data_IF_921426104908
#
_entry.id   IF_921426104908
#
_cell.length_a   1.000
_cell.length_b   1.000
_cell.length_c   1.000
_cell.angle_alpha   90.00
_cell.angle_beta   90.00
_cell.angle_gamma   90.00
#
_symmetry.space_group_name_H-M   'P 1'
#
loop_
_entity.id
_entity.type
_entity.pdbx_description
1 polymer ?
#
# COMPACT_ATOMS: atom_id res chain seq x y z
N UNK A 1 54.79 -24.56 9.91
CA UNK A 1 53.16 -24.14 10.64
C UNK A 1 52.59 -23.56 9.04
N UNK A 2 51.42 -24.29 8.49
CA UNK A 2 50.69 -24.11 7.83
C UNK A 2 49.53 -23.29 7.96
N UNK A 3 49.30 -21.91 7.17
CA UNK A 3 48.07 -21.48 8.05
C UNK A 3 47.21 -21.26 7.20
N UNK A 4 45.96 -22.23 6.99
CA UNK A 4 45.28 -22.81 6.07
C UNK A 4 44.29 -21.26 6.09
N UNK A 5 43.63 -20.96 4.88
CA UNK A 5 43.09 -19.64 4.82
C UNK A 5 41.35 -20.77 4.50
N UNK A 6 40.61 -20.17 5.65
CA UNK A 6 39.35 -20.27 4.95
C UNK A 6 38.52 -19.80 4.05
N UNK A 7 38.60 -19.86 2.89
CA UNK A 7 37.34 -19.24 1.93
C UNK A 7 36.43 -19.19 2.56
N UNK A 8 35.70 -18.70 2.80
CA UNK A 8 34.40 -18.41 3.12
C UNK A 8 33.67 -17.93 2.02
N UNK A 9 33.49 -18.72 0.73
CA UNK A 9 32.52 -18.29 -0.79
C UNK A 9 31.18 -18.50 -0.13
N UNK A 10 31.33 -16.78 -0.01
CA UNK A 10 29.27 -15.99 0.01
C UNK A 10 29.10 -16.05 -1.50
N UNK A 11 28.04 -17.06 -1.35
CA UNK A 11 27.07 -17.19 -2.84
C UNK A 11 26.12 -15.72 -2.55
N UNK A 12 26.13 -14.91 -2.99
CA UNK A 12 25.67 -14.13 -3.32
C UNK A 12 24.28 -14.58 -4.45
N UNK A 13 23.72 -15.40 -3.66
CA UNK A 13 22.23 -15.53 -4.41
C UNK A 13 21.87 -14.12 -4.89
N UNK A 14 22.21 -13.81 -6.16
CA UNK A 14 21.70 -12.32 -6.75
C UNK A 14 19.85 -13.03 -7.19
N UNK A 15 19.33 -13.22 -6.43
CA UNK A 15 17.75 -13.62 -5.93
C UNK A 15 17.21 -12.98 -6.99
N UNK A 16 17.24 -13.41 -8.82
CA UNK A 16 16.30 -12.72 -9.06
C UNK A 16 15.00 -12.28 -9.17
N UNK A 17 14.87 -11.17 -9.57
CA UNK A 17 13.34 -10.49 -9.86
C UNK A 17 12.87 -10.84 -10.56
N UNK A 18 11.74 -12.14 -10.37
CA UNK A 18 10.77 -12.79 -11.68
C UNK A 18 10.00 -12.03 -12.02
N UNK A 19 9.56 -10.82 -11.39
CA UNK A 19 8.70 -9.99 -11.89
C UNK A 19 9.65 -8.07 -11.92
N UNK A 20 10.75 -8.60 -12.37
CA UNK A 20 11.43 -7.10 -12.08
C UNK A 20 11.54 -6.54 -13.30
N UNK A 21 10.69 -7.21 -14.96
CA UNK A 21 10.60 -6.35 -16.14
C UNK A 21 9.41 -5.64 -16.14
N UNK A 22 8.36 -5.66 -14.88
CA UNK A 22 7.29 -5.12 -15.14
C UNK A 22 7.39 -3.79 -15.02
N UNK A 23 6.90 -3.09 -15.54
CA UNK A 23 6.72 -1.38 -15.84
C UNK A 23 5.98 -0.74 -14.96
N UNK A 24 5.89 0.25 -14.05
CA UNK A 24 5.37 1.31 -13.57
C UNK A 24 4.10 1.26 -14.10
N UNK A 25 3.12 1.13 -13.63
CA UNK A 25 1.83 2.28 -14.06
C UNK A 25 0.63 2.86 -13.71
N UNK A 26 0.19 3.87 -14.03
CA UNK A 26 -0.25 4.87 -12.93
C UNK A 26 0.77 6.02 -12.19
N UNK A 27 -0.26 6.95 -11.12
CA UNK A 27 0.48 8.18 -10.91
C UNK A 27 0.30 8.21 -9.54
N UNK A 28 2.02 7.98 -8.77
CA UNK A 28 1.83 8.21 -7.41
C UNK A 28 1.48 9.84 -6.90
N UNK A 29 0.69 9.75 -6.21
CA UNK A 29 -0.01 11.57 -5.73
C UNK A 29 -0.23 11.19 -4.29
N UNK A 30 0.63 12.54 -3.47
CA UNK A 30 0.70 13.10 -2.44
C UNK A 30 -0.78 13.49 -2.10
N UNK A 31 -1.78 12.85 -0.98
CA UNK A 31 -2.56 13.28 -0.51
C UNK A 31 -2.62 15.06 -0.01
N UNK A 32 -2.83 16.09 -0.71
CA UNK A 32 -3.23 17.22 0.30
C UNK A 32 -4.39 17.27 1.29
N UNK A 33 -4.17 18.15 2.15
CA UNK A 33 -5.26 18.29 3.48
C UNK A 33 -6.65 17.73 3.00
N UNK A 34 -7.62 17.30 3.10
CA UNK A 34 -8.90 17.42 2.20
C UNK A 34 -8.80 16.36 1.41
N UNK A 35 -7.86 16.36 0.56
CA UNK A 35 -7.83 15.10 -0.48
C UNK A 35 -8.10 13.69 -0.30
N UNK A 36 -8.86 13.47 -1.38
CA UNK A 36 -9.46 11.96 -1.45
C UNK A 36 -8.68 11.38 -2.76
N UNK A 37 -8.25 10.20 -2.52
CA UNK A 37 -8.02 9.40 -3.99
C UNK A 37 -8.62 7.86 -3.31
N UNK A 38 -9.44 7.41 -3.98
CA UNK A 38 -10.29 6.22 -3.89
C UNK A 38 -10.71 6.10 -2.29
N UNK A 39 -9.76 4.95 -1.49
CA UNK A 39 -9.98 4.78 0.06
C UNK A 39 -9.54 5.23 0.71
N UNK A 40 -8.83 6.43 0.42
CA UNK A 40 -7.60 7.22 1.40
C UNK A 40 -7.73 8.43 0.99
N UNK A 41 -8.21 9.15 2.28
CA UNK A 41 -8.62 10.68 2.55
C UNK A 41 -7.42 10.56 3.63
N UNK A 42 -7.14 12.03 3.32
CA UNK A 42 -5.92 12.50 4.61
C UNK A 42 -6.67 13.98 4.79
N UNK A 43 -6.77 13.60 6.48
CA UNK A 43 -7.67 14.88 7.09
C UNK A 43 -6.74 15.49 8.34
N UNK A 44 -6.28 16.52 8.75
CA UNK A 44 -5.62 16.95 10.43
C UNK A 44 -4.50 16.06 10.37
N UNK A 45 -3.43 15.72 9.59
CA UNK A 45 -2.32 15.53 9.25
C UNK A 45 -2.57 13.91 9.46
N UNK A 46 -3.72 13.55 9.36
CA UNK A 46 -3.76 11.61 9.58
C UNK A 46 -4.41 11.00 8.10
N UNK A 47 -4.01 9.92 8.00
CA UNK A 47 -4.59 9.32 7.17
C UNK A 47 -5.69 8.23 7.28
N UNK A 48 -6.80 8.45 6.58
CA UNK A 48 -7.61 7.28 6.86
C UNK A 48 -8.11 6.49 5.45
N UNK A 49 -8.39 5.30 6.04
CA UNK A 49 -8.91 4.33 4.86
C UNK A 49 -10.02 3.99 5.02
N UNK A 50 -10.87 4.74 4.09
CA UNK A 50 -12.20 4.32 4.63
C UNK A 50 -13.17 5.35 3.54
N UNK A 51 -14.77 5.09 3.39
CA UNK A 51 -15.51 5.95 2.60
C UNK A 51 -16.27 6.46 3.30
N UNK A 52 -16.73 7.69 2.89
CA UNK A 52 -18.21 8.18 3.86
C UNK A 52 -18.15 9.59 3.73
N UNK A 53 -19.22 10.20 4.69
CA UNK A 53 -19.58 11.60 5.04
C UNK A 53 -17.80 11.77 5.63
N UNK A 54 -17.50 12.97 5.15
CA UNK A 54 -16.19 13.37 6.68
C UNK A 54 -16.41 13.53 8.16
N UNK A 55 -17.73 14.01 8.44
CA UNK A 55 -18.10 14.16 10.08
C UNK A 55 -18.37 12.98 10.26
N UNK A 56 -19.02 11.94 9.66
CA UNK A 56 -19.26 10.42 9.78
C UNK A 56 -17.75 9.80 10.19
N UNK A 57 -16.97 9.92 8.93
CA UNK A 57 -15.78 9.03 9.47
C UNK A 57 -14.75 9.78 10.47
N UNK A 58 -14.51 11.18 10.91
CA UNK A 58 -14.00 11.76 11.80
C UNK A 58 -14.66 11.43 13.49
N UNK A 59 -15.64 10.89 13.47
CA UNK A 59 -16.44 10.38 14.57
C UNK A 59 -16.12 8.67 14.96
N UNK A 60 -16.38 7.73 13.84
CA UNK A 60 -16.20 6.91 14.21
C UNK A 60 -15.25 5.86 13.38
N UNK A 61 -14.37 6.53 12.82
CA UNK A 61 -13.43 5.47 12.64
C UNK A 61 -11.71 5.95 12.63
N UNK A 62 -11.05 5.09 12.71
CA UNK A 62 -9.66 5.40 13.48
C UNK A 62 -8.89 5.68 11.97
N UNK A 63 -8.22 6.57 12.34
CA UNK A 63 -7.46 6.84 11.28
C UNK A 63 -6.03 5.77 11.16
N UNK A 64 -5.23 5.43 10.19
CA UNK A 64 -4.22 4.12 10.28
C UNK A 64 -3.03 5.05 10.83
N UNK A 65 -2.88 4.20 11.39
CA UNK A 65 -1.41 4.29 12.35
C UNK A 65 -0.26 4.14 11.89
N UNK A 66 0.56 4.53 12.50
CA UNK A 66 2.00 4.41 12.08
C UNK A 66 2.21 5.00 10.41
N UNK A 67 1.63 5.80 9.81
CA UNK A 67 1.61 6.38 8.75
C UNK A 67 2.82 7.19 8.50
N UNK A 68 4.06 7.52 7.99
CA UNK A 68 4.77 8.38 7.22
C UNK A 68 4.12 9.20 6.43
N UNK A 69 3.33 10.69 6.96
CA UNK A 69 2.39 10.99 6.04
C UNK A 69 3.13 11.75 4.79
N UNK A 70 4.22 12.03 5.42
CA UNK A 70 5.26 12.97 4.45
C UNK A 70 5.88 12.46 3.02
N UNK A 71 6.12 10.71 3.03
CA UNK A 71 5.76 10.17 2.31
C UNK A 71 5.02 8.70 2.13
N UNK A 72 3.51 9.31 2.05
CA UNK A 72 2.59 8.50 1.80
C UNK A 72 1.87 9.16 -0.06
N UNK A 73 2.13 8.14 -0.23
CA UNK A 73 1.84 8.02 -1.56
C UNK A 73 0.66 7.24 -2.27
N UNK A 74 -0.71 7.79 -2.68
CA UNK A 74 -1.47 6.58 -3.40
C UNK A 74 -1.65 7.22 -4.60
N UNK A 75 -1.29 5.44 -5.47
CA UNK A 75 -1.25 5.51 -7.22
C UNK A 75 -2.49 5.41 -7.71
N UNK A 76 -2.43 6.38 -8.41
CA UNK A 76 -4.26 7.08 -9.01
C UNK A 76 -4.33 6.18 -10.59
N UNK A 77 -4.87 5.20 -10.45
CA UNK A 77 -5.33 4.10 -11.94
C UNK A 77 -6.74 3.94 -11.82
N UNK A 78 -7.43 3.87 -10.65
CA UNK A 78 -8.35 3.12 -10.88
C UNK A 78 -9.71 4.06 -10.79
N UNK A 79 -10.16 3.84 -12.36
CA UNK A 79 -11.35 4.28 -12.67
C UNK A 79 -12.77 3.29 -11.97
N UNK A 80 -12.16 2.72 -11.89
CA UNK A 80 -13.97 2.03 -11.32
C UNK A 80 -13.54 1.78 -9.46
N UNK A 81 -13.34 2.26 -8.99
CA UNK A 81 -13.78 2.84 -7.29
C UNK A 81 -12.76 2.08 -6.19
N UNK A 82 -12.52 0.35 -6.72
CA UNK A 82 -11.94 -0.59 -5.78
C UNK A 82 -10.57 -0.07 -5.39
N UNK A 83 -10.22 0.05 -4.37
CA UNK A 83 -8.70 0.18 -3.72
C UNK A 83 -7.63 0.18 -4.45
N UNK A 84 -6.81 1.58 -4.11
CA UNK A 84 -5.56 2.07 -4.82
C UNK A 84 -4.84 1.64 -4.17
N UNK A 85 -3.31 1.25 -4.43
CA UNK A 85 -2.16 1.27 -3.91
C UNK A 85 -2.12 2.03 -3.04
N UNK A 86 -1.20 2.13 -2.15
CA UNK A 86 -0.40 3.58 -1.47
C UNK A 86 0.41 2.95 -0.68
N UNK A 87 1.40 3.92 -0.45
CA UNK A 87 2.72 3.30 0.38
C UNK A 87 3.05 4.59 0.87
N UNK A 88 4.10 4.56 2.12
CA UNK A 88 4.98 5.15 2.41
C UNK A 88 6.13 4.65 2.38
N UNK A 89 6.93 5.43 3.34
CA UNK A 89 8.50 4.55 3.03
C UNK A 89 8.86 3.70 4.12
N UNK A 90 7.65 2.83 4.58
CA UNK A 90 8.10 2.20 5.69
C UNK A 90 7.11 0.50 4.94
N UNK A 91 5.95 0.69 4.39
CA UNK A 91 4.91 0.25 4.17
C UNK A 91 4.41 0.36 2.57
N UNK A 92 4.04 -0.68 2.24
CA UNK A 92 2.29 -0.70 0.88
C UNK A 92 1.32 -1.65 1.57
N UNK A 93 0.51 -0.37 1.08
CA UNK A 93 -0.95 -0.63 1.56
C UNK A 93 -2.36 -1.03 0.79
N UNK A 94 -3.12 -1.55 0.81
CA UNK A 94 -4.21 -2.03 -0.06
C UNK A 94 -5.88 -1.84 0.97
N UNK A 95 -7.25 -1.46 0.67
CA UNK A 95 -7.68 -1.81 1.76
C UNK A 95 -8.52 -3.26 1.89
N UNK A 96 -7.76 -4.19 2.65
CA UNK A 96 -7.74 -5.48 2.02
C UNK A 96 -8.82 -6.29 3.24
N UNK A 97 -9.42 -5.67 3.95
CA UNK A 97 -10.38 -5.68 4.81
C UNK A 97 -11.54 -4.51 5.16
N UNK A 98 -12.42 -4.65 4.92
CA UNK A 98 -13.60 -3.48 4.25
C UNK A 98 -14.64 -3.62 5.18
N UNK A 99 -15.20 -3.01 6.14
CA UNK A 99 -16.36 -3.59 6.97
C UNK A 99 -16.96 -2.03 6.32
N UNK A 100 -18.22 -2.30 6.16
CA UNK A 100 -19.49 -1.86 6.07
C UNK A 100 -20.44 -1.79 7.25
N UNK A 101 -20.53 -0.52 7.29
CA UNK A 101 -21.19 0.32 8.76
C UNK A 101 -22.36 0.95 8.75
N UNK A 102 -23.21 0.74 9.15
CA UNK A 102 -24.61 1.88 8.59
C UNK A 102 -24.50 2.79 9.86
N UNK A 103 -24.68 4.52 9.48
CA UNK A 103 -24.81 5.72 10.31
C UNK A 103 -25.99 6.09 10.52
N UNK A 104 -26.69 6.74 11.43
CA UNK A 104 -27.88 7.59 11.23
C UNK A 104 -28.64 7.71 10.06
N UNK A 105 -27.79 8.32 9.47
CA UNK A 105 -28.26 9.23 7.80
C UNK A 105 -27.37 8.43 6.62
N UNK A 106 -26.04 7.87 6.93
CA UNK A 106 -25.33 7.24 5.53
C UNK A 106 -24.57 6.28 6.21
N UNK A 107 -24.33 5.37 5.61
CA UNK A 107 -23.43 4.35 5.47
C UNK A 107 -21.91 4.77 5.65
N UNK A 108 -21.01 4.18 6.01
CA UNK A 108 -20.03 4.31 5.95
C UNK A 108 -18.65 2.71 5.65
N UNK A 109 -17.68 3.06 4.91
CA UNK A 109 -16.98 1.70 5.14
C UNK A 109 -15.89 2.07 5.35
N UNK A 110 -14.73 1.52 5.89
CA UNK A 110 -13.49 1.31 6.51
C UNK A 110 -12.66 -0.20 6.48
N UNK A 111 -11.11 0.64 5.94
CA UNK A 111 -10.58 -0.73 6.23
C UNK A 111 -9.60 -1.28 7.36
N UNK A 112 -9.75 -2.00 8.25
CA UNK A 112 -9.19 -3.08 9.77
C UNK A 112 -8.08 -3.71 9.12
N UNK A 113 -7.59 -3.66 8.09
CA UNK A 113 -6.44 -4.23 7.96
C UNK A 113 -6.01 -3.58 5.95
N UNK A 114 -4.90 -3.27 5.95
CA UNK A 114 -4.04 -2.40 4.83
C UNK A 114 -3.09 -2.48 4.73
N UNK A 115 -1.88 -3.22 5.21
CA UNK A 115 -0.64 -3.51 4.77
C UNK A 115 -0.32 -4.93 4.12
N UNK A 116 0.28 -4.47 2.95
CA UNK A 116 0.13 -5.63 1.81
C UNK A 116 1.83 -6.35 2.63
N UNK A 117 1.50 -7.67 3.06
CA UNK A 117 2.64 -8.03 4.03
C UNK A 117 3.71 -8.09 3.46
N UNK A 118 5.18 -8.09 3.32
CA UNK A 118 6.34 -8.53 2.59
C UNK A 118 6.62 -7.83 1.31
N UNK A 119 5.97 -6.53 1.02
CA UNK A 119 5.93 -5.45 0.12
C UNK A 119 7.06 -4.66 0.14
N UNK A 120 8.28 -4.26 -0.59
CA UNK A 120 9.20 -3.87 -0.34
C UNK A 120 8.84 -2.08 -0.77
N UNK A 121 7.72 -1.69 -0.01
CA UNK A 121 7.60 0.19 -0.49
C UNK A 121 8.99 0.53 -1.54
N UNK A 122 9.92 0.78 -0.96
CA UNK A 122 11.19 1.32 -1.80
C UNK A 122 11.26 0.97 -3.76
N UNK A 123 10.58 -0.66 -3.64
CA UNK A 123 10.52 -1.18 -5.19
C UNK A 123 9.33 -1.44 -5.34
N UNK A 124 8.57 -1.43 -4.83
CA UNK A 124 7.31 -1.43 -5.15
C UNK A 124 6.61 -0.68 -6.07
N UNK A 125 5.77 -1.30 -7.44
CA UNK A 125 4.94 -0.83 -8.51
C UNK A 125 3.66 -1.18 -9.07
N UNK A 126 2.30 -0.17 -9.23
CA UNK A 126 1.54 -0.94 -9.81
C UNK A 126 1.82 -1.38 -11.17
N UNK A 127 1.50 -2.18 -11.60
CA UNK A 127 1.13 -2.97 -12.82
C UNK A 127 -0.04 -3.17 -13.57
N UNK A 128 -0.84 -2.61 -13.58
CA UNK A 128 -2.24 -2.44 -14.07
C UNK A 128 -3.35 -3.14 -13.40
N UNK A 129 -4.46 -3.26 -13.57
CA UNK A 129 -5.33 -4.42 -13.59
C UNK A 129 -5.70 -4.73 -11.77
N UNK A 130 -5.40 -3.90 -10.63
CA UNK A 130 -5.03 -4.72 -9.22
C UNK A 130 -3.72 -5.04 -8.80
N UNK A 131 -3.08 -5.15 -10.24
CA UNK A 131 -1.68 -5.85 -10.05
C UNK A 131 -0.60 -5.04 -8.99
N UNK A 132 0.29 -5.31 -8.14
CA UNK A 132 1.37 -4.57 -8.08
C UNK A 132 2.68 -5.77 -7.90
N UNK A 133 3.64 -5.18 -7.90
CA UNK A 133 5.09 -6.07 -7.70
C UNK A 133 6.11 -5.18 -6.84
N UNK A 134 6.79 -5.82 -6.13
CA UNK A 134 8.17 -4.95 -6.13
C UNK A 134 9.76 -5.67 -6.69
N UNK A 135 8.93 -6.14 -7.71
CA UNK A 135 10.06 -7.15 -8.48
C UNK A 135 10.22 -8.62 -7.64
N UNK A 136 10.15 -9.18 -7.01
CA UNK A 136 10.07 -9.98 -5.74
C UNK A 136 9.17 -11.28 -5.99
N UNK A 137 8.16 -10.32 -5.91
CA UNK A 137 6.59 -11.07 -5.58
C UNK A 137 5.27 -10.09 -6.44
N UNK A 138 4.83 -10.94 -6.93
CA UNK A 138 3.36 -10.32 -7.27
C UNK A 138 2.30 -10.37 -6.49
N UNK A 139 1.44 -9.36 -6.39
CA UNK A 139 0.35 -8.94 -5.41
C UNK A 139 -0.55 -8.51 -6.39
N UNK A 140 -2.09 -9.31 -6.23
CA UNK A 140 -3.19 -8.84 -6.56
C UNK A 140 -4.08 -8.41 -5.77
N UNK A 141 -4.61 -7.19 -5.15
CA UNK A 141 -5.62 -6.54 -4.48
C UNK A 141 -4.76 -6.45 -3.07
N UNK A 142 -3.50 -6.72 -3.15
CA UNK A 142 -2.50 -6.27 -1.80
C UNK A 142 -2.84 -8.02 -1.37
N UNK A 143 -2.85 -8.92 -1.99
CA UNK A 143 -2.40 -10.75 -1.31
C UNK A 143 -1.51 -10.90 -2.86
N UNK A 144 -0.44 -11.52 -2.14
CA UNK A 144 1.12 -12.33 -2.85
C UNK A 144 -0.32 -13.13 -3.71
N UNK A 145 0.40 -13.21 -5.18
CA UNK A 145 0.02 -14.08 -5.91
C UNK A 145 1.45 -15.29 -6.63
N UNK A 146 0.77 -16.59 -6.48
CA UNK A 146 1.90 -17.45 -7.30
C UNK A 146 2.23 -17.30 -8.58
#
# INVERSE_FOLDING_TARGET
>A
MKIGGCFVILFFLSSCKPYGDYKEQGCWMQLKENERIGFYWRYNDRIYAALGDSAILVKYVKPMESIDINSFYVNKETIDGMGNYAKDKNNVYYPLRIICADADTYGYEYATESIVKGAFPSSFRYVGEGKGTDGYTMYKYGRPVD
#
